data_IF_225758205151
#
_entry.id   IF_225758205151
#
_cell.length_a   1.000
_cell.length_b   1.000
_cell.length_c   1.000
_cell.angle_alpha   90.00
_cell.angle_beta   90.00
_cell.angle_gamma   90.00
#
_symmetry.space_group_name_H-M   'P 1'
#
loop_
_entity.id
_entity.type
_entity.pdbx_description
1 polymer ?
#
# COMPACT_ATOMS: atom_id res chain seq x y z
N UNK A 1 -11.31 -2.03 -11.26
CA UNK A 1 -9.74 -1.94 -10.93
C UNK A 1 -9.70 -0.59 -10.62
N UNK A 2 -10.18 -0.52 -9.03
CA UNK A 2 -9.95 1.12 -8.46
C UNK A 2 -9.01 0.65 -7.10
N UNK A 3 -9.26 -0.32 -6.85
CA UNK A 3 -8.59 -0.23 -5.36
C UNK A 3 -7.35 -1.60 -5.47
N UNK A 4 -6.12 -1.27 -5.88
CA UNK A 4 -5.38 -1.67 -6.50
C UNK A 4 -3.95 -1.95 -5.23
N UNK A 5 -3.89 -3.32 -4.73
CA UNK A 5 -2.97 -3.72 -3.56
C UNK A 5 -1.29 -4.46 -4.29
N UNK A 6 0.16 -3.68 -4.86
CA UNK A 6 0.87 -3.57 -4.44
C UNK A 6 2.31 -4.00 -3.65
N UNK A 7 2.38 -5.67 -3.59
CA UNK A 7 3.45 -6.02 -2.58
C UNK A 7 4.52 -6.77 -3.07
N UNK A 8 5.36 -6.89 -2.51
CA UNK A 8 6.85 -7.23 -2.73
C UNK A 8 8.07 -7.00 -2.11
N UNK A 9 9.21 -7.68 -2.26
CA UNK A 9 10.87 -7.02 -1.80
C UNK A 9 10.85 -5.52 -1.59
N UNK A 10 11.31 -4.95 -0.94
CA UNK A 10 11.81 -3.62 -0.75
C UNK A 10 12.82 -3.74 -2.19
N UNK A 11 12.97 -2.17 -2.73
CA UNK A 11 14.03 -2.20 -3.68
C UNK A 11 13.42 -2.59 -4.72
N UNK A 12 12.08 -4.47 -5.50
CA UNK A 12 11.95 -4.63 -6.28
C UNK A 12 11.04 -3.39 -7.58
N UNK A 13 11.13 -2.64 -7.33
CA UNK A 13 10.26 -1.68 -7.96
C UNK A 13 8.98 -0.92 -8.26
N UNK A 14 8.73 -1.73 -7.42
CA UNK A 14 6.95 -1.67 -6.58
C UNK A 14 6.51 -0.28 -7.15
N UNK A 15 7.12 1.36 -6.06
CA UNK A 15 7.12 2.27 -6.36
C UNK A 15 6.55 2.90 -7.74
N UNK A 16 8.10 2.43 -8.65
CA UNK A 16 7.76 2.53 -10.05
C UNK A 16 6.40 2.44 -10.72
N UNK A 17 5.95 1.38 -10.57
CA UNK A 17 4.56 0.68 -11.21
C UNK A 17 3.78 1.34 -10.59
N UNK A 18 4.31 1.54 -9.49
CA UNK A 18 2.49 2.06 -8.83
C UNK A 18 2.63 3.69 -9.13
N UNK A 19 3.55 4.38 -9.20
CA UNK A 19 3.37 5.79 -10.05
C UNK A 19 2.72 5.78 -11.52
N UNK A 20 3.08 5.04 -12.58
CA UNK A 20 2.69 4.33 -13.43
C UNK A 20 1.35 4.32 -13.67
N UNK A 21 0.60 2.98 -12.57
CA UNK A 21 -0.71 2.79 -12.80
C UNK A 21 -1.43 4.03 -12.68
N UNK A 22 -1.30 5.06 -11.07
CA UNK A 22 -1.77 6.00 -10.94
C UNK A 22 -2.00 7.05 -12.16
N UNK A 23 -0.85 7.43 -13.26
CA UNK A 23 -0.99 8.31 -14.26
C UNK A 23 -1.83 8.11 -15.44
N UNK A 24 -1.79 6.14 -15.35
CA UNK A 24 -2.60 5.61 -16.67
C UNK A 24 -4.50 5.95 -16.20
N UNK A 25 -4.68 5.40 -14.26
CA UNK A 25 -5.28 4.94 -14.13
C UNK A 25 -6.34 6.27 -13.43
N UNK A 26 -5.96 7.25 -13.24
CA UNK A 26 -5.93 8.45 -12.48
C UNK A 26 -6.42 7.91 -10.93
N UNK A 27 -5.65 7.08 -10.49
CA UNK A 27 -5.92 6.65 -8.90
C UNK A 27 -4.89 6.85 -7.81
N UNK A 28 -5.04 7.21 -6.95
CA UNK A 28 -4.50 7.81 -5.54
C UNK A 28 -3.38 7.00 -5.06
N UNK A 29 -1.93 7.32 -5.19
CA UNK A 29 -1.04 6.16 -4.58
C UNK A 29 -0.61 6.44 -3.07
N UNK A 30 -0.77 5.35 -2.26
CA UNK A 30 -0.30 5.44 -0.86
C UNK A 30 0.72 4.86 -0.79
N UNK A 31 1.54 5.04 -0.96
CA UNK A 31 3.43 4.22 0.01
C UNK A 31 3.29 4.17 1.21
N UNK A 32 2.76 2.92 1.79
CA UNK A 32 2.87 3.11 3.30
C UNK A 32 3.62 2.96 4.38
N UNK A 33 5.32 3.31 2.90
CA UNK A 33 6.27 3.77 4.40
C UNK A 33 6.39 5.00 4.47
N UNK A 34 5.92 5.61 3.63
CA UNK A 34 5.71 7.23 4.01
C UNK A 34 4.81 7.48 5.19
N UNK A 35 3.59 6.57 5.50
CA UNK A 35 3.03 6.67 6.87
C UNK A 35 3.31 5.96 8.51
N UNK A 36 4.31 4.99 7.99
CA UNK A 36 4.30 4.06 9.08
C UNK A 36 5.63 4.73 9.78
N UNK A 37 6.83 5.10 9.01
CA UNK A 37 7.70 5.60 9.37
C UNK A 37 7.78 7.48 9.87
N UNK A 38 7.76 7.22 11.34
CA UNK A 38 7.81 8.71 11.97
C UNK A 38 9.02 9.13 11.63
N UNK A 39 9.64 10.67 11.76
CA UNK A 39 11.06 11.39 11.81
C UNK A 39 12.11 10.08 13.10
N UNK A 40 13.41 10.22 12.60
CA UNK A 40 14.12 9.42 13.33
C UNK A 40 14.13 8.15 13.20
N UNK A 41 13.00 7.54 11.83
CA UNK A 41 12.64 6.13 11.74
C UNK A 41 11.87 5.40 12.99
N UNK A 42 11.34 6.45 13.55
CA UNK A 42 10.15 5.37 14.55
C UNK A 42 9.03 5.15 13.73
N UNK A 43 8.99 3.63 14.23
CA UNK A 43 7.43 3.14 13.69
C UNK A 43 6.30 3.15 14.62
N UNK A 44 5.11 3.88 13.81
CA UNK A 44 4.17 3.95 13.74
C UNK A 44 3.65 3.12 14.74
N UNK A 45 3.14 3.55 16.43
CA UNK A 45 2.41 2.97 17.02
C UNK A 45 0.77 1.72 16.25
N UNK A 46 1.21 0.37 16.84
CA UNK A 46 -0.30 -0.65 15.82
C UNK A 46 -0.88 0.02 16.18
N UNK A 47 -1.53 0.85 17.32
CA UNK A 47 -3.44 1.32 16.96
C UNK A 47 -3.41 2.31 16.47
N UNK A 48 -2.84 2.84 15.92
CA UNK A 48 -2.38 4.11 14.81
C UNK A 48 -2.56 3.81 13.67
N UNK A 49 -1.69 2.89 13.46
CA UNK A 49 -1.22 1.71 11.76
C UNK A 49 -2.49 1.53 11.20
N UNK A 50 -3.16 0.46 12.07
CA UNK A 50 -4.40 -0.12 12.13
C UNK A 50 -5.89 0.79 11.78
N UNK A 51 -5.61 2.09 12.20
CA UNK A 51 -6.75 2.66 12.50
C UNK A 51 -6.60 3.81 10.59
N UNK A 52 -5.30 3.82 10.66
CA UNK A 52 -4.74 4.74 8.77
C UNK A 52 -5.10 3.38 8.02
N UNK A 53 -4.68 2.03 8.35
CA UNK A 53 -4.64 1.16 7.14
C UNK A 53 -6.24 1.27 7.10
N UNK A 54 -7.17 0.92 8.07
CA UNK A 54 -8.45 0.62 7.78
C UNK A 54 -9.34 1.47 7.33
N UNK A 55 -9.02 2.82 7.68
CA UNK A 55 -9.67 4.46 7.16
C UNK A 55 -9.53 4.42 5.61
N UNK A 56 -8.02 3.79 5.31
CA UNK A 56 -7.62 4.23 4.23
C UNK A 56 -8.25 2.85 3.13
N UNK A 57 -8.12 2.04 3.20
CA UNK A 57 -9.09 0.58 2.61
C UNK A 57 -10.30 0.58 2.51
N UNK A 58 -11.12 1.35 3.06
CA UNK A 58 -12.27 2.36 3.60
C UNK A 58 -12.88 3.02 1.87
N UNK A 59 -11.91 3.81 1.51
CA UNK A 59 -12.36 4.16 -0.11
C UNK A 59 -12.17 3.61 -1.22
N UNK A 60 -13.09 4.62 -2.14
CA UNK A 60 -13.68 3.56 -3.34
C UNK A 60 -12.21 3.38 -4.46
N UNK A 61 -11.47 3.86 -3.96
CA UNK A 61 -10.44 4.42 -4.54
C UNK A 61 -8.69 4.51 -4.09
N UNK A 62 -8.04 3.30 -4.21
CA UNK A 62 -6.76 3.57 -4.18
C UNK A 62 -5.85 2.60 -4.98
N UNK A 63 -3.77 3.11 -5.21
CA UNK A 63 -2.96 2.07 -5.22
C UNK A 63 -2.70 2.07 -3.73
N UNK A 64 -2.22 1.08 -2.91
CA UNK A 64 -1.28 0.74 -1.39
C UNK A 64 -0.16 -0.29 -2.13
N UNK A 65 0.67 0.31 -1.78
CA UNK A 65 1.99 -0.35 -2.14
C UNK A 65 2.88 -0.19 -0.65
N UNK A 66 3.24 -1.31 -0.72
CA UNK A 66 4.12 -1.79 0.68
C UNK A 66 3.71 -3.21 1.39
N UNK A 67 4.47 -3.58 1.94
CA UNK A 67 4.55 -5.00 2.51
C UNK A 67 4.43 -5.34 4.13
N UNK A 68 3.64 -4.83 4.76
CA UNK A 68 3.15 -4.87 5.71
C UNK A 68 2.10 -5.70 6.06
N UNK A 69 2.64 -7.05 6.77
CA UNK A 69 2.10 -8.70 6.93
C UNK A 69 0.86 -8.07 8.12
N UNK A 70 0.98 -7.28 9.40
CA UNK A 70 0.20 -6.88 9.90
C UNK A 70 -0.91 -6.67 9.09
N UNK A 71 -1.56 -5.66 8.52
CA UNK A 71 -2.27 -5.44 7.87
C UNK A 71 -2.74 -6.11 6.53
N UNK A 72 -1.99 -6.63 5.99
CA UNK A 72 -2.61 -7.37 4.87
C UNK A 72 -3.68 -8.32 4.70
N UNK A 73 -4.07 -8.68 5.57
CA UNK A 73 -6.07 -9.30 5.56
C UNK A 73 -6.96 -8.57 5.02
N UNK A 74 -7.00 -7.17 6.05
CA UNK A 74 -7.62 -6.15 5.83
C UNK A 74 -7.48 -5.37 3.98
N UNK A 75 -6.12 -5.44 3.51
CA UNK A 75 -5.88 -4.77 2.03
C UNK A 75 -6.81 -5.46 1.27
N UNK A 76 -6.11 -7.08 1.29
CA UNK A 76 -7.13 -8.10 0.45
C UNK A 76 -8.39 -8.09 0.78
N UNK A 77 -8.87 -8.14 1.88
CA UNK A 77 -10.65 -8.14 1.41
C UNK A 77 -10.66 -6.80 0.86
N UNK A 78 -10.54 -5.80 0.21
CA UNK A 78 -10.52 -4.83 -0.15
C UNK A 78 -10.33 -4.44 -1.26
N UNK A 79 -9.32 -5.42 -1.24
CA UNK A 79 -8.30 -4.97 -2.73
C UNK A 79 -9.30 -5.66 -4.01
N UNK A 80 -9.36 -5.12 -5.36
CA UNK A 80 -10.04 -5.94 -6.52
C UNK A 80 -8.97 -6.17 -6.98
N UNK A 81 -7.89 -5.77 -6.89
CA UNK A 81 -6.52 -6.55 -8.11
C UNK A 81 -5.57 -6.13 -7.09
N UNK A 82 -4.79 -7.54 -7.06
CA UNK A 82 -3.58 -8.07 -6.48
C UNK A 82 -2.05 -7.99 -7.26
N UNK A 83 -1.56 -7.15 -7.21
CA UNK A 83 -0.22 -7.52 -7.93
C UNK A 83 1.04 -7.66 -7.13
N UNK A 84 1.71 -8.71 -7.19
CA UNK A 84 2.78 -9.50 -6.45
C UNK A 84 4.20 -9.45 -7.36
N UNK A 85 5.24 -8.68 -6.52
CA UNK A 85 6.28 -8.54 -7.23
C UNK A 85 7.24 -9.33 -6.65
N UNK A 86 7.40 -10.48 -7.12
CA UNK A 86 8.58 -11.23 -7.16
C UNK A 86 9.81 -10.98 -8.29
N UNK A 87 10.92 -10.63 -7.38
CA UNK A 87 12.65 -10.54 -8.27
C UNK A 87 12.91 -11.86 -7.71
N UNK A 88 13.66 -12.23 -8.83
CA UNK A 88 14.16 -13.76 -8.78
C UNK A 88 15.65 -13.46 -8.86
#
# INVERSE_FOLDING_TARGET
MQRILVIGSAGSGKSTLSQRLSEQLQLPVIHLDKYYWKPNWVPTPNEDWDKFVLGTTNRDQWIMDGNYTRTLDLRLKRADTVIFFRFV
#
